data_IF_488209167402
#
_entry.id   IF_488209167402
#
_cell.length_a   1.000
_cell.length_b   1.000
_cell.length_c   1.000
_cell.angle_alpha   90.00
_cell.angle_beta   90.00
_cell.angle_gamma   90.00
#
_symmetry.space_group_name_H-M   'P 1'
#
loop_
_entity.id
_entity.type
_entity.pdbx_description
1 polymer ?
#
# COMPACT_ATOMS: atom_id res chain seq x y z
N UNK A 1 -14.64 3.76 -2.38
CA UNK A 1 -15.28 3.56 -0.97
C UNK A 1 -15.41 2.10 -0.57
N UNK A 2 -15.94 1.47 -1.01
CA UNK A 2 -16.23 0.38 -0.88
C UNK A 2 -14.85 -0.70 -0.52
N UNK A 3 -14.05 -0.70 -1.14
CA UNK A 3 -12.76 -1.58 -0.87
C UNK A 3 -12.11 -0.80 0.39
N UNK A 4 -11.60 0.48 0.35
CA UNK A 4 -10.91 1.28 1.13
C UNK A 4 -10.88 0.72 2.69
N UNK A 5 -12.25 1.05 3.39
CA UNK A 5 -13.00 1.56 4.63
C UNK A 5 -12.54 -0.37 5.06
N UNK A 6 -12.96 -1.53 4.31
CA UNK A 6 -12.56 -2.48 4.79
C UNK A 6 -10.79 -2.93 4.92
N UNK A 7 -10.01 -2.53 3.68
CA UNK A 7 -8.44 -2.69 4.17
C UNK A 7 -7.97 -1.50 5.03
N UNK A 8 -8.44 -0.02 4.96
CA UNK A 8 -8.05 0.20 6.49
C UNK A 8 -8.08 -0.13 7.62
N UNK A 9 -9.81 -0.76 8.11
CA UNK A 9 -9.71 -0.97 8.95
C UNK A 9 -8.84 -3.17 9.45
N UNK A 10 -8.26 -3.43 8.42
CA UNK A 10 -7.50 -4.75 8.50
C UNK A 10 -6.59 -4.56 8.27
N UNK A 11 -5.98 -3.18 8.14
CA UNK A 11 -4.49 -2.49 8.74
C UNK A 11 -4.74 -2.13 9.81
N UNK A 12 -5.50 -1.54 10.47
CA UNK A 12 -5.95 -0.94 12.04
C UNK A 12 -5.98 -2.39 12.95
N UNK A 13 -6.15 -3.35 12.50
CA UNK A 13 -6.42 -4.31 13.64
C UNK A 13 -5.13 -5.12 13.58
N UNK A 14 -4.01 -5.12 12.22
CA UNK A 14 -2.93 -5.07 13.25
C UNK A 14 -2.26 -4.71 13.92
N UNK A 15 -2.62 -3.37 13.55
CA UNK A 15 -1.57 -2.09 14.71
C UNK A 15 -1.91 -2.46 15.98
N UNK A 16 -3.33 -2.56 16.49
CA UNK A 16 -3.96 -2.97 17.75
C UNK A 16 -3.04 -3.59 18.69
N UNK A 17 -1.87 -4.84 18.51
CA UNK A 17 -1.10 -5.69 18.95
C UNK A 17 0.62 -4.75 18.84
N UNK A 18 0.58 -4.41 17.76
CA UNK A 18 1.84 -3.82 17.60
C UNK A 18 1.98 -2.51 18.03
N UNK A 19 0.97 -1.62 18.16
CA UNK A 19 1.19 -0.24 18.46
C UNK A 19 -0.10 0.46 19.31
N UNK A 20 0.32 0.06 21.16
CA UNK A 20 -0.86 0.61 21.60
C UNK A 20 -1.16 2.01 21.52
N UNK A 21 -0.62 3.09 20.98
CA UNK A 21 -0.90 4.22 21.56
C UNK A 21 -1.04 4.86 19.91
N UNK A 22 -1.25 3.98 18.90
CA UNK A 22 -1.91 4.31 17.36
C UNK A 22 -3.09 5.13 17.37
N UNK A 23 -2.73 6.04 16.39
CA UNK A 23 -3.78 6.52 16.10
C UNK A 23 -5.64 5.77 14.82
N UNK A 24 -6.51 6.31 15.16
CA UNK A 24 -8.04 6.01 14.65
C UNK A 24 -7.94 5.06 13.30
N UNK A 25 -8.94 4.60 12.83
CA UNK A 25 -8.92 4.33 11.31
C UNK A 25 -8.96 5.00 10.70
N UNK A 26 -9.92 6.17 11.32
CA UNK A 26 -9.76 7.52 10.55
C UNK A 26 -8.58 7.96 9.31
N UNK A 27 -7.29 7.97 10.30
CA UNK A 27 -6.51 8.10 10.05
C UNK A 27 -5.21 6.74 8.99
N UNK A 28 -5.89 5.70 9.47
CA UNK A 28 -5.78 4.86 8.52
C UNK A 28 -6.01 4.95 6.82
N UNK A 29 -7.53 5.22 6.75
CA UNK A 29 -8.04 5.49 5.79
C UNK A 29 -7.74 6.59 5.39
N UNK A 30 -7.37 8.02 5.40
CA UNK A 30 -6.89 8.58 5.32
C UNK A 30 -5.13 8.26 4.59
N UNK A 31 -4.28 7.76 4.63
CA UNK A 31 -2.85 7.52 4.59
C UNK A 31 -3.56 6.55 3.16
N UNK A 32 -4.02 5.85 3.40
CA UNK A 32 -4.35 4.38 2.19
C UNK A 32 -5.06 5.49 1.03
N UNK A 33 -5.92 6.06 1.33
CA UNK A 33 -6.28 6.93 0.40
C UNK A 33 -5.31 7.74 -0.62
N UNK A 34 -4.54 8.60 0.47
CA UNK A 34 -3.77 9.86 -0.23
C UNK A 34 -2.35 9.24 -0.73
N UNK A 35 -1.89 7.81 -0.30
CA UNK A 35 -1.24 6.85 -0.94
C UNK A 35 -1.44 6.25 -2.63
N UNK A 36 -2.99 6.62 -2.91
CA UNK A 36 -3.26 6.04 -3.93
C UNK A 36 -3.27 6.98 -5.13
N UNK A 37 -2.85 8.54 -4.48
CA UNK A 37 -2.50 9.65 -5.42
C UNK A 37 -1.25 9.18 -6.94
N UNK A 38 -0.66 8.18 -6.36
CA UNK A 38 0.44 8.21 -7.56
C UNK A 38 -0.12 7.29 -8.60
N UNK A 39 -0.84 5.95 -8.08
CA UNK A 39 -1.65 5.37 -8.93
C UNK A 39 -2.77 5.75 -9.87
N UNK A 40 -2.72 7.03 -9.89
CA UNK A 40 -3.61 7.66 -11.33
C UNK A 40 -2.78 7.44 -12.56
N UNK A 41 -1.39 6.95 -12.26
CA UNK A 41 -0.70 6.72 -13.53
C UNK A 41 -0.65 5.23 -14.02
N UNK A 42 -0.87 4.52 -12.90
CA UNK A 42 -1.25 3.23 -13.22
C UNK A 42 -2.26 2.94 -14.63
N UNK A 43 -2.88 4.10 -15.31
CA UNK A 43 -3.54 3.58 -16.13
C UNK A 43 -3.15 4.38 -17.49
N UNK A 44 -1.65 4.55 -17.33
CA UNK A 44 -0.80 4.94 -18.74
C UNK A 44 -0.60 3.82 -19.39
N UNK A 45 -0.80 3.31 -20.31
CA UNK A 45 -0.24 1.75 -21.09
C UNK A 45 1.14 1.42 -21.38
N UNK A 46 1.69 2.01 -19.96
CA UNK A 46 3.50 1.83 -20.16
C UNK A 46 3.86 1.39 -18.18
N UNK A 47 4.27 -0.31 -18.43
CA UNK A 47 3.98 -1.00 -17.65
C UNK A 47 5.28 -0.31 -16.94
N UNK A 48 6.10 -0.06 -17.10
CA UNK A 48 7.49 0.40 -15.92
C UNK A 48 6.25 1.36 -15.02
N UNK A 49 6.15 2.74 -15.86
CA UNK A 49 4.95 3.37 -15.10
C UNK A 49 3.89 3.31 -14.08
N UNK A 50 3.39 2.17 -14.29
CA UNK A 50 2.63 1.72 -13.62
C UNK A 50 3.10 0.37 -12.16
N UNK A 51 4.41 -0.04 -12.69
CA UNK A 51 4.94 -0.75 -11.27
C UNK A 51 5.96 0.35 -10.81
N UNK A 52 6.17 1.70 -11.42
CA UNK A 52 6.54 2.52 -10.50
C UNK A 52 5.54 3.06 -9.69
N UNK A 53 4.30 3.99 -10.41
CA UNK A 53 3.26 4.30 -9.82
C UNK A 53 2.81 3.38 -8.05
N UNK A 54 2.45 2.26 -8.41
CA UNK A 54 1.67 1.11 -7.73
C UNK A 54 2.80 1.05 -6.15
N UNK A 55 4.44 1.04 -6.83
CA UNK A 55 4.94 0.93 -5.46
C UNK A 55 5.78 1.63 -5.11
N UNK A 56 5.69 2.65 -5.50
CA UNK A 56 5.46 4.18 -4.89
C UNK A 56 4.55 4.46 -3.53
N UNK A 57 3.15 4.45 -4.32
CA UNK A 57 2.41 3.91 -3.59
C UNK A 57 2.19 3.21 -1.82
N UNK A 58 2.27 1.96 -2.27
CA UNK A 58 2.86 0.95 -1.11
C UNK A 58 3.94 1.86 -0.30
N UNK A 59 5.15 2.20 -0.96
CA UNK A 59 6.15 2.66 -0.12
C UNK A 59 5.48 3.80 0.82
N UNK A 60 4.78 4.90 -0.05
CA UNK A 60 3.47 5.82 0.98
C UNK A 60 2.75 5.37 1.69
N UNK A 61 2.04 4.27 1.59
CA UNK A 61 1.22 3.46 3.03
C UNK A 61 1.86 3.41 3.70
N UNK A 62 3.30 2.66 4.07
CA UNK A 62 4.44 1.98 5.15
C UNK A 62 4.88 3.46 5.83
N UNK A 63 5.36 4.27 4.81
CA UNK A 63 5.90 5.38 5.63
C UNK A 63 4.37 6.22 6.24
N UNK A 64 3.37 6.39 5.84
CA UNK A 64 2.49 6.94 6.43
C UNK A 64 1.77 6.33 7.99
N UNK A 65 1.56 5.41 7.67
CA UNK A 65 1.01 4.37 9.09
C UNK A 65 2.09 4.70 9.50
N UNK A 66 3.98 4.57 9.20
CA UNK A 66 4.43 4.37 10.11
C UNK A 66 4.62 6.15 11.59
N UNK A 67 4.36 7.24 10.55
CA UNK A 67 4.26 8.57 10.85
C UNK A 67 3.25 8.85 12.00
N UNK A 68 1.48 8.27 10.85
CA UNK A 68 0.71 8.68 11.92
C UNK A 68 0.15 7.58 13.04
N UNK A 69 1.09 6.54 13.08
CA UNK A 69 1.12 5.70 14.40
C UNK A 69 1.81 5.70 15.11
N UNK A 70 2.84 6.34 14.83
CA UNK A 70 3.83 6.42 15.94
C UNK A 70 4.77 5.09 16.36
N UNK A 71 5.11 4.59 14.81
CA UNK A 71 5.47 3.08 14.75
C UNK A 71 6.78 3.01 14.02
N UNK A 72 7.56 1.69 14.15
CA UNK A 72 8.74 1.64 13.40
C UNK A 72 8.39 1.56 12.00
N UNK A 73 9.09 1.46 11.24
CA UNK A 73 8.77 1.31 9.65
C UNK A 73 8.83 -0.03 9.39
N UNK A 74 9.25 -0.96 10.42
CA UNK A 74 9.01 -2.50 10.40
C UNK A 74 7.24 -3.09 10.53
N UNK A 75 6.92 -2.70 11.66
CA UNK A 75 5.76 -2.29 12.19
C UNK A 75 4.83 -2.14 11.61
N UNK A 76 4.92 -0.98 10.64
CA UNK A 76 4.01 0.02 10.03
C UNK A 76 4.11 -1.00 8.19
N UNK A 77 5.11 -1.76 7.99
CA UNK A 77 5.24 -2.75 6.74
C UNK A 77 4.51 -3.90 6.90
N UNK A 78 4.45 -4.59 8.65
CA UNK A 78 3.47 -5.61 8.65
C UNK A 78 2.04 -5.17 8.74
N UNK A 79 1.46 -3.97 8.81
CA UNK A 79 0.45 -3.47 9.09
C UNK A 79 0.06 -3.15 7.81
N UNK A 80 0.86 -2.88 6.95
CA UNK A 80 0.63 -2.28 5.17
C UNK A 80 0.49 -3.72 4.28
N UNK A 81 0.97 -5.00 4.71
CA UNK A 81 0.78 -6.35 3.63
C UNK A 81 -0.57 -5.93 3.49
N UNK A 82 -2.15 -5.67 4.29
CA UNK A 82 -2.98 -6.15 3.46
C UNK A 82 -3.53 -4.77 2.61
N UNK A 83 -3.68 -3.72 2.78
CA UNK A 83 -3.37 -2.62 2.08
C UNK A 83 -2.40 -2.67 0.71
N UNK A 84 -1.52 -3.04 0.97
CA UNK A 84 -0.69 -3.01 -0.09
C UNK A 84 -1.17 -4.55 -1.24
N UNK A 85 -1.47 -5.32 -0.60
CA UNK A 85 -1.71 -6.45 -1.65
C UNK A 85 -3.04 -6.36 -1.82
N UNK A 86 -3.77 -5.61 -1.69
CA UNK A 86 -5.41 -5.51 -1.95
C UNK A 86 -5.61 -4.88 -2.82
N UNK A 87 -5.07 -3.41 -2.03
CA UNK A 87 -5.28 -1.93 -2.87
C UNK A 87 -4.39 -1.97 -4.41
N UNK A 88 -2.87 -1.82 -3.96
CA UNK A 88 -1.97 -1.83 -4.95
C UNK A 88 -1.42 -3.13 -5.92
N UNK A 89 -1.93 -4.27 -4.94
CA UNK A 89 -1.21 -4.93 -5.95
C UNK A 89 -2.51 -6.25 -6.87
N UNK A 90 -3.87 -6.40 -6.26
CA UNK A 90 -4.59 -6.23 -7.21
C UNK A 90 -5.37 -5.35 -7.77
N UNK A 91 -5.48 -4.33 -6.85
CA UNK A 91 -6.46 -3.05 -7.30
C UNK A 91 -5.79 -2.43 -8.58
N UNK A 92 -4.56 -2.39 -8.00
CA UNK A 92 -4.14 -1.37 -9.58
C UNK A 92 -3.10 -2.35 -10.58
N UNK A 93 -3.28 -3.82 -10.84
CA UNK A 93 -2.76 -4.82 -10.66
C UNK A 93 -0.95 -4.73 -10.82
N UNK A 94 -0.43 -3.94 -9.68
CA UNK A 94 0.34 -3.93 -9.09
C UNK A 94 1.68 -5.02 -9.24
N UNK A 95 0.91 -6.28 -9.22
CA UNK A 95 1.76 -7.79 -8.91
C UNK A 95 1.74 -8.24 -10.43
N UNK A 96 1.11 -8.20 -11.03
CA UNK A 96 1.16 -8.32 -12.62
C UNK A 96 2.39 -7.60 -13.18
N UNK A 97 2.33 -6.35 -12.82
CA UNK A 97 3.21 -5.56 -13.36
C UNK A 97 4.57 -5.73 -13.12
N UNK A 98 4.90 -5.69 -11.69
CA UNK A 98 6.17 -6.16 -11.14
C UNK A 98 6.59 -7.34 -11.01
N UNK A 99 5.70 -8.35 -11.09
CA UNK A 99 6.17 -9.91 -11.58
C UNK A 99 6.89 -10.12 -12.87
N UNK A 100 5.91 -8.86 -13.80
CA UNK A 100 5.93 -9.15 -15.49
C UNK A 100 7.57 -8.33 -15.99
N UNK A 101 8.00 -7.31 -15.69
CA UNK A 101 9.45 -6.72 -15.36
C UNK A 101 10.49 -7.17 -14.77
N UNK A 102 10.20 -7.93 -13.69
CA UNK A 102 11.48 -8.91 -13.28
C UNK A 102 11.75 -10.49 -14.05
N UNK A 103 10.02 -10.63 -14.50
CA UNK A 103 10.46 -11.65 -15.51
C UNK A 103 11.34 -11.09 -16.98
N UNK A 104 11.02 -10.29 -17.07
CA UNK A 104 11.69 -9.41 -18.14
C UNK A 104 13.31 -8.81 -18.10
N UNK A 105 13.64 -8.35 -17.15
CA UNK A 105 15.21 -8.13 -16.58
C UNK A 105 15.79 -9.33 -16.00
N UNK A 106 15.51 -10.47 -15.56
CA UNK A 106 16.30 -11.63 -14.67
C UNK A 106 15.91 -13.24 -16.05
N UNK A 107 15.72 -13.04 -16.94
CA UNK A 107 15.45 -13.84 -18.17
C UNK A 107 15.08 -15.09 -17.36
N UNK A 108 13.71 -15.77 -17.01
CA UNK A 108 13.19 -16.75 -16.38
C UNK A 108 12.43 -16.82 -17.68
#
# INVERSE_FOLDING_TARGET
PVVLYPVAAAATLVLVPLAPDRAGVSETVQVVAYATAPCLLASVPVLEVRALAVTYGAVLVVVGLAVVHGVSLARAALAAVVPVVVGFGYGFRGVEAVGTLLRQWFVV
#
